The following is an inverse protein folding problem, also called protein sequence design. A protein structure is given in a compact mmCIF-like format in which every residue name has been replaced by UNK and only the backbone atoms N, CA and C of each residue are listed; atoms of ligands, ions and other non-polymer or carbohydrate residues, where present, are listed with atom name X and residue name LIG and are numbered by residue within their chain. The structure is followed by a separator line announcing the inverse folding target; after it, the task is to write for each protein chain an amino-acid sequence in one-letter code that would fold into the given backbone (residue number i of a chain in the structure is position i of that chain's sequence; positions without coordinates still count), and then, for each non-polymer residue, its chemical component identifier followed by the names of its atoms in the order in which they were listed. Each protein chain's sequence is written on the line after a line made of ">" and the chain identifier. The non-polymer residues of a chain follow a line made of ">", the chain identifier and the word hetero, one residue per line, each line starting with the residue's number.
data_IF_372200142692
#
_entry.id   IF_372200142692
#
_cell.length_a   1.000
_cell.length_b   1.000
_cell.length_c   1.000
_cell.angle_alpha   90.00
_cell.angle_beta   90.00
_cell.angle_gamma   90.00
#
_symmetry.space_group_name_H-M   'P 1'
#
loop_
_entity.id
_entity.type
_entity.pdbx_description
1 polymer ?
#
# COMPACT_ATOMS: atom_id res chain seq x y z
N UNK A 1 -7.32 4.14 -2.33
CA UNK A 1 -7.07 4.06 -3.81
C UNK A 1 -7.60 5.70 -3.98
N UNK A 2 -6.42 5.95 -5.15
CA UNK A 2 -5.96 7.19 -5.70
C UNK A 2 -7.12 6.15 -7.41
N UNK A 3 -8.41 7.67 -7.03
CA UNK A 3 -8.72 7.41 -8.16
C UNK A 3 -8.37 8.47 -9.28
N UNK A 4 -7.51 7.53 -10.23
CA UNK A 4 -6.63 7.80 -11.39
C UNK A 4 -7.43 8.29 -12.63
N UNK A 5 -7.92 9.84 -11.82
CA UNK A 5 -8.79 10.69 -13.35
C UNK A 5 -8.04 10.42 -14.71
N UNK A 6 -8.71 9.86 -16.11
CA UNK A 6 -7.98 10.07 -16.91
C UNK A 6 -7.76 11.56 -17.41
N UNK A 7 -6.16 11.94 -16.93
CA UNK A 7 -6.36 13.74 -16.70
C UNK A 7 -5.09 13.72 -17.67
N UNK A 8 -6.26 14.34 -18.41
CA UNK A 8 -6.01 14.90 -19.93
C UNK A 8 -5.59 14.23 -20.61
N UNK A 9 -6.29 13.61 -21.91
CA UNK A 9 -5.95 13.39 -23.14
C UNK A 9 -5.05 14.34 -24.10
N UNK A 10 -5.69 15.34 -23.95
CA UNK A 10 -5.57 16.65 -24.93
C UNK A 10 -3.87 17.00 -24.22
N UNK A 11 -2.97 16.35 -24.93
CA UNK A 11 -1.22 16.55 -24.45
C UNK A 11 -1.44 17.99 -24.80
N UNK A 12 -1.75 18.82 -25.91
CA UNK A 12 -1.69 20.06 -26.56
C UNK A 12 -1.94 21.01 -26.01
N UNK A 13 -3.26 21.25 -24.99
CA UNK A 13 -4.12 21.77 -23.85
C UNK A 13 -3.08 21.95 -22.71
N UNK A 14 -2.28 20.83 -22.17
CA UNK A 14 -1.56 20.81 -21.02
C UNK A 14 -0.13 21.43 -21.46
N UNK A 15 0.53 21.48 -22.42
CA UNK A 15 1.69 22.09 -23.03
C UNK A 15 1.37 23.77 -23.35
N UNK A 16 -0.05 24.03 -23.77
CA UNK A 16 -0.21 25.32 -23.83
C UNK A 16 -0.52 26.15 -22.14
N UNK A 17 -1.12 25.19 -21.18
CA UNK A 17 -0.90 25.69 -19.76
C UNK A 17 0.57 25.75 -19.50
N UNK A 18 1.40 24.82 -19.41
CA UNK A 18 2.90 24.96 -18.95
C UNK A 18 3.64 26.08 -19.75
N UNK A 19 3.27 26.66 -20.87
CA UNK A 19 3.94 27.71 -21.72
C UNK A 19 3.20 28.86 -20.64
N UNK A 20 1.76 29.08 -20.79
CA UNK A 20 1.31 30.65 -19.69
C UNK A 20 1.96 30.33 -18.38
N UNK A 21 1.80 29.05 -17.57
CA UNK A 21 2.44 28.82 -16.38
C UNK A 21 4.07 29.45 -15.89
N UNK A 22 4.90 29.12 -16.92
CA UNK A 22 6.37 29.74 -17.59
C UNK A 22 6.42 31.08 -17.12
N UNK A 23 5.64 31.76 -18.57
CA UNK A 23 5.51 33.30 -18.68
C UNK A 23 5.04 33.95 -17.18
N UNK A 24 4.28 32.92 -16.77
CA UNK A 24 3.54 34.07 -15.05
C UNK A 24 5.08 33.83 -14.32
N UNK A 25 5.56 32.78 -14.13
CA UNK A 25 6.52 32.50 -13.49
C UNK A 25 7.54 32.92 -12.84
N UNK A 26 8.21 33.89 -14.63
CA UNK A 26 9.01 34.74 -14.95
C UNK A 26 8.58 35.92 -14.58
N UNK A 27 7.79 36.82 -13.98
CA UNK A 27 7.42 37.97 -13.75
C UNK A 27 6.29 38.31 -12.92
N UNK A 28 5.85 36.82 -12.31
CA UNK A 28 5.33 37.23 -10.87
C UNK A 28 6.07 36.42 -9.45
N UNK A 29 5.47 37.13 -8.20
CA UNK A 29 6.21 35.87 -7.36
C UNK A 29 5.23 35.01 -7.09
N UNK A 30 5.45 33.73 -6.98
CA UNK A 30 4.04 32.80 -6.37
C UNK A 30 4.86 32.06 -5.26
N UNK A 31 3.51 32.50 -4.66
CA UNK A 31 3.80 31.52 -2.43
C UNK A 31 4.02 29.90 -2.96
N UNK A 32 4.81 29.29 -2.09
CA UNK A 32 4.93 28.03 -2.14
C UNK A 32 3.75 26.87 -2.29
N UNK A 33 3.15 27.50 -1.39
CA UNK A 33 1.47 26.42 -1.31
C UNK A 33 1.10 26.24 -3.05
N UNK A 34 1.01 27.32 -3.88
CA UNK A 34 0.46 27.52 -5.38
C UNK A 34 1.49 26.60 -6.46
N UNK A 35 2.92 26.97 -5.98
CA UNK A 35 4.08 26.22 -6.61
C UNK A 35 3.93 24.63 -6.29
N UNK A 36 4.13 24.33 -5.10
CA UNK A 36 3.76 22.88 -4.76
C UNK A 36 1.82 22.14 -5.79
N UNK A 37 1.23 23.00 -5.51
CA UNK A 37 0.22 22.53 -6.41
C UNK A 37 0.37 22.55 -7.93
N UNK A 38 1.01 23.53 -8.07
CA UNK A 38 1.18 23.29 -9.78
C UNK A 38 2.19 22.20 -9.97
N UNK A 39 3.25 22.07 -8.96
CA UNK A 39 4.31 20.73 -9.40
C UNK A 39 3.25 19.43 -9.17
N UNK A 40 2.43 19.52 -8.26
CA UNK A 40 1.71 18.27 -8.17
C UNK A 40 0.65 17.74 -9.63
N UNK A 41 0.12 18.62 -10.19
CA UNK A 41 -0.53 18.58 -11.20
C UNK A 41 -0.29 18.30 -12.30
N UNK A 42 0.89 18.89 -12.60
CA UNK A 42 1.89 18.39 -13.56
C UNK A 42 2.33 17.17 -13.71
N UNK A 43 2.67 16.85 -12.47
CA UNK A 43 3.39 15.38 -11.97
C UNK A 43 2.15 14.32 -12.31
N UNK A 44 0.73 15.16 -11.93
CA UNK A 44 -0.15 14.26 -11.85
C UNK A 44 -1.21 13.89 -13.38
N UNK A 45 -0.11 14.26 -14.28
CA UNK A 45 -0.82 14.39 -15.80
C UNK A 45 0.40 13.86 -16.26
N UNK A 46 1.33 13.65 -16.20
CA UNK A 46 2.79 13.22 -16.21
C UNK A 46 3.63 14.07 -16.88
N UNK A 47 3.35 15.05 -16.65
CA UNK A 47 4.17 16.35 -17.88
C UNK A 47 5.38 16.35 -17.12
N UNK A 48 6.39 16.67 -18.18
CA UNK A 48 8.23 15.82 -17.35
C UNK A 48 8.91 17.02 -18.02
N UNK A 49 8.25 18.52 -18.33
CA UNK A 49 9.32 19.68 -19.08
C UNK A 49 10.01 19.64 -17.84
N UNK A 50 11.78 19.80 -18.04
CA UNK A 50 12.72 20.12 -17.43
C UNK A 50 12.72 21.64 -17.08
N UNK A 51 12.20 22.18 -18.39
CA UNK A 51 11.92 23.99 -18.39
C UNK A 51 11.38 24.85 -16.73
N UNK A 52 9.93 23.81 -17.14
CA UNK A 52 8.67 24.08 -16.26
C UNK A 52 9.33 24.01 -14.05
N UNK A 53 9.80 22.31 -14.71
CA UNK A 53 10.24 22.17 -12.72
C UNK A 53 11.30 22.42 -12.39
N UNK A 54 12.36 23.43 -13.59
CA UNK A 54 13.26 24.32 -12.91
C UNK A 54 12.83 25.57 -12.79
N UNK A 55 12.00 26.13 -12.77
CA UNK A 55 11.22 27.67 -12.85
C UNK A 55 10.62 27.48 -11.52
N UNK A 56 9.90 26.38 -11.35
CA UNK A 56 9.67 26.11 -9.94
C UNK A 56 10.06 25.60 -8.96
N UNK A 57 11.28 24.87 -9.02
CA UNK A 57 12.15 25.05 -8.23
C UNK A 57 13.13 26.08 -7.75
N UNK A 58 13.08 26.64 -8.34
CA UNK A 58 14.49 27.91 -8.76
C UNK A 58 13.02 29.15 -7.82
N UNK A 59 12.20 29.42 -8.07
CA UNK A 59 10.72 30.07 -7.21
C UNK A 59 10.77 29.76 -6.22
N UNK A 60 10.12 28.22 -5.58
CA UNK A 60 10.34 27.07 -4.41
C UNK A 60 11.42 27.48 -3.21
N UNK A 61 12.64 27.81 -3.77
CA UNK A 61 13.65 27.88 -2.86
C UNK A 61 13.51 29.25 -2.19
N UNK A 62 13.10 29.93 -3.10
CA UNK A 62 13.07 31.51 -2.09
C UNK A 62 11.88 31.73 -1.36
N UNK A 63 10.72 30.96 -1.26
CA UNK A 63 9.62 30.83 -0.58
C UNK A 63 9.45 29.49 0.45
N UNK A 64 10.93 28.76 0.66
CA UNK A 64 10.42 27.43 0.96
C UNK A 64 10.89 27.65 2.73
N UNK A 65 11.18 28.56 3.56
CA UNK A 65 10.87 28.55 4.86
C UNK A 65 9.54 28.71 5.66
N UNK A 66 8.49 28.88 4.32
CA UNK A 66 7.05 29.69 4.43
C UNK A 66 6.36 28.08 4.37
N UNK A 67 6.71 27.25 4.34
CA UNK A 67 6.09 26.08 3.33
C UNK A 67 5.84 25.08 4.32
N UNK A 68 4.62 24.70 4.58
CA UNK A 68 3.97 23.81 5.50
C UNK A 68 4.55 22.22 5.36
N UNK A 69 4.70 21.11 6.39
CA UNK A 69 5.14 20.18 6.03
C UNK A 69 3.99 19.22 4.99
N UNK A 70 2.80 19.88 4.57
CA UNK A 70 2.19 18.94 3.55
C UNK A 70 2.65 19.60 1.78
N UNK A 71 3.28 20.73 2.07
CA UNK A 71 3.46 21.46 0.61
C UNK A 71 4.89 20.97 0.51
N UNK A 72 5.55 20.75 1.11
CA UNK A 72 6.98 20.28 1.30
C UNK A 72 6.67 18.50 0.39
N UNK A 73 5.88 18.08 1.35
CA UNK A 73 5.54 16.33 0.72
C UNK A 73 5.21 15.99 -0.52
N UNK A 74 4.36 17.47 -0.74
CA UNK A 74 3.65 17.78 -2.43
C UNK A 74 4.90 18.38 -3.48
N UNK A 75 5.58 18.90 -3.04
CA UNK A 75 6.79 19.22 -3.89
C UNK A 75 7.63 17.93 -3.82
N UNK A 76 8.19 17.29 -3.27
CA UNK A 76 8.83 16.48 -2.82
C UNK A 76 8.36 15.08 -4.11
N UNK A 77 6.89 14.70 -3.72
CA UNK A 77 6.30 14.31 -4.22
C UNK A 77 6.20 13.77 -5.67
N UNK A 78 5.80 15.07 -6.14
CA UNK A 78 5.75 15.84 -7.24
C UNK A 78 7.10 15.35 -7.92
N UNK A 79 8.31 16.13 -7.94
CA UNK A 79 9.72 16.07 -8.40
C UNK A 79 10.26 14.85 -8.15
N UNK A 80 9.76 13.91 -7.53
CA UNK A 80 10.31 12.14 -7.54
C UNK A 80 9.32 11.22 -8.14
N UNK A 81 8.00 11.95 -8.96
CA UNK A 81 7.21 11.08 -9.85
C UNK A 81 7.56 11.40 -11.33
N UNK A 82 7.99 12.39 -11.53
CA UNK A 82 7.95 12.77 -12.98
C UNK A 82 9.22 11.63 -13.74
N UNK A 83 9.08 10.97 -14.36
CA UNK A 83 9.53 9.51 -15.14
C UNK A 83 10.14 10.33 -16.41
N UNK A 84 11.42 9.82 -16.86
CA UNK A 84 11.97 10.40 -18.04
C UNK A 84 11.04 9.53 -18.78
N UNK A 85 10.10 10.34 -19.72
CA UNK A 85 9.65 9.94 -20.94
C UNK A 85 10.31 8.94 -22.10
N UNK A 86 9.98 7.76 -22.04
CA UNK A 86 10.79 6.86 -22.72
C UNK A 86 10.08 7.00 -24.26
N UNK A 87 10.79 7.76 -24.88
CA UNK A 87 10.55 7.65 -26.46
C UNK A 87 11.81 7.05 -27.36
N UNK A 88 11.37 6.06 -27.84
CA UNK A 88 12.53 5.24 -28.61
C UNK A 88 12.97 6.27 -30.18
N UNK A 89 14.41 6.82 -29.76
CA UNK A 89 14.82 7.68 -30.35
C UNK A 89 16.27 7.23 -30.48
N UNK A 90 17.31 7.33 -31.72
CA UNK A 90 18.58 7.04 -31.85
C UNK A 90 20.02 7.43 -31.34
N UNK A 91 21.03 7.22 -31.74
CA UNK A 91 22.17 7.67 -30.63
C UNK A 91 22.56 8.59 -30.39
N UNK A 92 21.93 9.51 -31.02
CA UNK A 92 22.56 11.27 -30.39
C UNK A 92 21.65 11.57 -29.54
N UNK A 93 20.17 11.33 -29.98
CA UNK A 93 19.54 11.89 -29.40
C UNK A 93 19.27 10.87 -28.20
N UNK A 94 20.00 10.04 -28.22
CA UNK A 94 20.24 9.39 -26.78
C UNK A 94 20.97 10.03 -25.35
N UNK A 95 22.45 10.26 -26.06
CA UNK A 95 23.13 11.20 -25.62
C UNK A 95 22.73 12.89 -24.59
N UNK A 96 21.70 13.22 -25.78
CA UNK A 96 21.20 14.65 -25.25
C UNK A 96 19.95 14.02 -23.99
N UNK A 97 19.06 13.70 -24.38
CA UNK A 97 18.14 12.71 -23.39
C UNK A 97 18.70 12.21 -22.11
N UNK A 98 20.33 11.77 -22.02
CA UNK A 98 21.02 11.37 -20.74
C UNK A 98 21.37 12.71 -20.19
N UNK A 99 22.27 13.62 -21.16
CA UNK A 99 22.54 15.14 -20.36
C UNK A 99 21.26 15.47 -19.46
N UNK A 100 20.28 15.47 -20.46
CA UNK A 100 19.13 16.35 -19.74
C UNK A 100 18.02 15.48 -18.33
N UNK A 101 18.07 13.96 -18.81
CA UNK A 101 17.82 13.11 -17.42
C UNK A 101 18.71 13.50 -16.47
N UNK A 102 20.29 13.71 -16.38
CA UNK A 102 21.12 14.13 -15.35
C UNK A 102 21.12 15.75 -15.18
N UNK A 103 20.76 16.59 -15.72
CA UNK A 103 20.77 18.13 -15.26
C UNK A 103 19.14 18.35 -14.63
N UNK A 104 18.26 17.19 -15.04
CA UNK A 104 16.89 17.29 -13.73
C UNK A 104 16.90 16.57 -12.81
N UNK A 105 17.89 15.68 -12.58
CA UNK A 105 18.46 14.79 -11.15
C UNK A 105 19.49 15.88 -10.76
N UNK A 106 19.94 16.60 -10.90
CA UNK A 106 21.04 17.57 -10.25
C UNK A 106 19.83 18.47 -9.41
N UNK A 107 19.11 18.92 -10.61
CA UNK A 107 17.95 20.41 -9.72
C UNK A 107 16.74 19.71 -8.99
N UNK A 108 17.02 18.21 -8.73
CA UNK A 108 15.99 17.69 -8.04
C UNK A 108 16.41 17.37 -7.05
N UNK A 109 18.01 17.38 -6.69
CA UNK A 109 18.62 16.93 -5.39
C UNK A 109 18.75 17.99 -5.00
N UNK A 110 19.41 19.48 -5.25
CA UNK A 110 19.34 20.66 -5.07
C UNK A 110 18.64 20.37 -4.50
N UNK A 111 17.03 21.14 -4.86
CA UNK A 111 15.59 21.09 -3.92
C UNK A 111 15.63 19.97 -3.25
N UNK A 112 15.83 19.05 -3.15
CA UNK A 112 15.62 17.62 -2.03
C UNK A 112 16.50 18.75 -0.85
N UNK A 113 17.62 18.89 -0.84
CA UNK A 113 18.87 19.15 0.13
C UNK A 113 17.81 20.43 0.81
N UNK A 114 17.17 21.42 0.24
CA UNK A 114 16.86 22.49 0.91
C UNK A 114 15.24 22.28 1.64
N UNK A 115 15.20 20.72 1.15
CA UNK A 115 13.36 20.24 1.54
C UNK A 115 13.80 19.65 2.71
N UNK A 116 15.11 18.95 2.47
CA UNK A 116 15.31 18.49 3.94
C UNK A 116 15.58 19.04 4.85
N UNK A 117 16.27 20.00 4.70
CA UNK A 117 16.87 21.14 5.85
C UNK A 117 15.47 21.80 6.63
N UNK A 118 14.83 21.78 5.82
CA UNK A 118 13.26 22.93 5.98
C UNK A 118 12.57 21.62 7.06
N UNK A 119 12.36 20.51 6.41
CA UNK A 119 11.53 19.38 7.30
C UNK A 119 12.33 19.18 8.30
N UNK A 120 13.30 19.25 8.63
CA UNK A 120 14.59 18.73 9.65
C UNK A 120 13.85 19.36 11.31
N UNK A 121 13.72 20.86 10.59
CA UNK A 121 13.18 21.87 11.62
C UNK A 121 11.67 21.90 12.19
N UNK A 122 10.72 21.38 10.83
CA UNK A 122 9.67 21.84 11.22
C UNK A 122 8.95 20.14 11.73
N UNK A 123 9.86 19.12 11.75
CA UNK A 123 9.47 17.81 11.94
C UNK A 123 8.61 17.62 13.18
N UNK A 124 9.54 18.13 14.51
CA UNK A 124 9.21 18.39 16.12
C UNK A 124 7.72 18.49 16.06
N UNK A 125 6.62 19.22 15.19
CA UNK A 125 5.75 19.76 15.26
C UNK A 125 4.90 19.44 14.65
N UNK A 126 4.97 18.33 13.72
CA UNK A 126 4.15 17.32 12.81
C UNK A 126 2.93 16.70 13.57
N UNK A 127 1.80 16.95 13.12
CA UNK A 127 1.11 15.68 13.56
C UNK A 127 0.79 14.25 12.89
N UNK A 128 0.29 13.62 13.45
CA UNK A 128 0.63 12.03 12.48
C UNK A 128 0.68 12.09 11.15
N UNK A 129 -0.85 12.37 10.61
CA UNK A 129 -1.14 12.53 9.24
C UNK A 129 0.13 13.11 8.55
N UNK A 130 0.81 14.33 9.06
CA UNK A 130 1.79 15.28 8.44
C UNK A 130 2.84 14.20 8.62
N UNK A 131 3.28 13.49 9.55
CA UNK A 131 4.71 12.61 9.92
C UNK A 131 4.55 11.90 8.55
N UNK A 132 3.44 10.96 8.31
CA UNK A 132 3.01 9.92 7.67
C UNK A 132 3.50 10.13 5.84
N UNK A 133 2.86 11.50 6.13
CA UNK A 133 2.44 12.28 4.45
C UNK A 133 3.81 12.18 3.95
N UNK A 134 4.85 13.17 4.80
CA UNK A 134 5.75 13.78 4.93
C UNK A 134 7.25 12.21 5.18
N UNK A 135 6.67 11.14 5.32
CA UNK A 135 7.60 9.94 5.09
C UNK A 135 7.72 9.09 4.23
N UNK A 136 6.42 9.35 3.74
CA UNK A 136 6.08 8.56 2.46
C UNK A 136 6.83 9.24 1.11
N UNK A 137 6.68 10.66 0.89
CA UNK A 137 7.04 11.31 0.17
C UNK A 137 9.07 11.60 0.46
N UNK A 138 9.27 11.84 1.31
CA UNK A 138 10.55 11.91 1.62
C UNK A 138 11.57 10.44 1.16
N UNK A 139 11.33 8.99 1.44
CA UNK A 139 10.80 7.92 1.27
C UNK A 139 10.81 7.65 -0.02
N UNK A 140 9.91 8.28 -1.01
CA UNK A 140 10.01 8.29 -2.92
C UNK A 140 11.31 9.15 -3.27
N UNK A 141 11.62 10.30 -2.54
CA UNK A 141 12.63 11.31 -2.82
C UNK A 141 14.20 10.26 -2.79
N UNK A 142 14.02 9.63 -1.37
CA UNK A 142 15.17 8.63 -1.39
C UNK A 142 15.40 8.18 -2.02
N UNK A 143 14.29 7.02 -3.25
CA UNK A 143 14.66 5.91 -4.34
C UNK A 143 14.85 6.76 -5.44
N UNK A 144 14.94 8.07 -5.72
CA UNK A 144 15.43 8.62 -7.03
C UNK A 144 16.47 9.49 -6.78
N UNK A 145 17.24 9.40 -5.44
CA UNK A 145 18.49 10.24 -5.29
C UNK A 145 19.41 9.54 -5.61
N UNK A 146 20.41 10.11 -6.21
CA UNK A 146 21.90 9.36 -6.65
C UNK A 146 22.85 9.83 -6.08
N UNK A 147 23.21 11.18 -5.16
CA UNK A 147 23.94 11.75 -4.45
C UNK A 147 23.88 10.76 -3.26
N UNK A 148 24.99 10.02 -2.58
CA UNK A 148 25.02 9.72 -1.36
C UNK A 148 25.07 10.13 0.01
N UNK A 149 25.80 11.31 -0.18
CA UNK A 149 25.50 12.43 1.45
C UNK A 149 24.12 12.55 1.59
N UNK A 150 23.37 13.03 0.15
CA UNK A 150 21.85 13.53 0.48
C UNK A 150 20.92 12.09 1.03
N UNK A 151 21.13 11.06 0.41
CA UNK A 151 20.71 9.79 0.84
C UNK A 151 20.74 9.58 2.18
N UNK A 152 21.82 9.89 2.86
CA UNK A 152 22.15 9.40 4.16
C UNK A 152 21.58 10.55 4.94
N UNK A 153 21.27 12.20 4.72
CA UNK A 153 20.65 13.31 5.12
C UNK A 153 19.21 12.32 5.02
N UNK A 154 18.65 11.90 3.67
CA UNK A 154 17.14 11.80 3.76
C UNK A 154 17.16 10.49 5.02
N UNK A 155 18.10 9.79 5.38
CA UNK A 155 17.92 8.52 5.99
C UNK A 155 17.77 8.84 7.47
N UNK A 156 18.41 9.48 7.85
CA UNK A 156 18.61 10.41 9.05
C UNK A 156 17.09 11.08 9.11
N UNK A 157 17.09 11.76 8.53
CA UNK A 157 15.65 12.56 8.60
C UNK A 157 14.60 11.49 8.65
N UNK A 158 14.15 10.42 7.80
CA UNK A 158 13.50 9.16 8.17
C UNK A 158 13.20 8.65 9.23
N UNK A 159 14.87 8.43 9.73
CA UNK A 159 15.00 7.65 11.11
C UNK A 159 14.73 8.37 12.50
N UNK A 160 14.60 10.29 12.15
CA UNK A 160 14.19 10.91 13.20
C UNK A 160 12.64 10.86 13.51
N UNK A 161 11.85 10.97 11.82
CA UNK A 161 10.34 10.86 12.18
C UNK A 161 9.92 9.51 12.65
N UNK A 162 10.80 8.23 12.15
CA UNK A 162 10.26 7.10 12.73
C UNK A 162 10.50 7.04 13.76
N UNK A 163 11.50 7.82 15.02
CA UNK A 163 11.48 7.81 16.82
C UNK A 163 9.99 8.97 17.07
N UNK A 164 9.88 9.61 16.20
CA UNK A 164 8.87 10.81 16.73
C UNK A 164 7.64 9.99 16.68
N UNK A 165 7.24 9.30 15.81
CA UNK A 165 6.33 8.38 15.55
C UNK A 165 6.13 7.64 16.64
N UNK A 166 7.25 6.56 16.52
CA UNK A 166 6.74 5.68 17.46
C UNK A 166 6.56 6.06 19.41
N UNK A 167 7.24 7.75 19.46
CA UNK A 167 6.86 8.27 20.97
C UNK A 167 5.75 8.40 21.08
N UNK A 168 5.28 8.82 19.62
CA UNK A 168 3.51 9.40 19.63
C UNK A 168 2.68 7.88 19.13
N UNK A 169 3.05 7.14 19.36
CA UNK A 169 2.19 6.02 18.66
C UNK A 169 0.60 5.91 19.66
N UNK A 170 0.61 6.49 20.58
CA UNK A 170 -0.93 6.59 21.51
C UNK A 170 -1.88 7.26 20.96
N UNK A 171 -1.44 8.42 20.10
CA UNK A 171 -2.04 9.26 19.17
C UNK A 171 -2.46 8.52 17.70
N UNK A 172 -1.76 7.63 17.62
CA UNK A 172 -2.23 6.91 16.09
C UNK A 172 -3.48 5.76 16.12
N UNK A 173 -4.22 5.80 15.15
CA UNK A 173 -5.29 5.07 14.80
C UNK A 173 -4.61 3.49 14.00
N UNK A 174 -5.40 2.28 14.24
CA UNK A 174 -4.59 1.68 13.39
C UNK A 174 -3.97 1.28 11.88
N UNK A 175 -5.17 2.14 11.37
CA UNK A 175 -4.72 2.70 9.55
C UNK A 175 -3.67 3.56 9.51
N UNK A 176 -3.23 4.62 10.45
CA UNK A 176 -2.12 5.19 10.60
C UNK A 176 -0.95 4.26 11.16
N UNK A 177 -1.14 3.44 12.05
CA UNK A 177 0.01 2.47 11.99
C UNK A 177 0.36 1.48 10.78
N UNK A 178 -0.37 0.97 9.99
CA UNK A 178 -0.59 0.48 8.80
C UNK A 178 0.22 1.25 8.14
N UNK A 179 0.14 2.32 7.56
CA UNK A 179 0.52 3.55 7.04
C UNK A 179 2.29 3.34 7.25
N UNK A 180 2.47 3.59 8.06
CA UNK A 180 4.03 3.68 8.94
C UNK A 180 4.38 2.84 8.78
N UNK A 181 4.03 1.47 9.40
CA UNK A 181 4.96 0.58 8.59
C UNK A 181 5.11 0.19 7.49
N UNK A 182 3.96 0.42 6.24
CA UNK A 182 4.27 0.45 5.32
C UNK A 182 5.29 0.93 4.42
N UNK A 183 5.51 2.57 4.73
CA UNK A 183 6.15 3.29 3.96
C UNK A 183 7.47 3.15 4.43
N UNK A 184 7.94 2.42 5.65
CA UNK A 184 9.17 2.30 6.19
C UNK A 184 9.19 0.74 5.54
N UNK A 185 8.38 -0.48 5.59
CA UNK A 185 8.95 -1.80 4.25
C UNK A 185 9.17 -1.13 3.01
N UNK A 186 8.42 -0.38 2.69
CA UNK A 186 8.78 0.11 1.14
C UNK A 186 9.96 0.50 1.06
N UNK A 187 10.35 1.48 1.29
CA UNK A 187 12.03 1.93 1.52
C UNK A 187 12.91 1.40 1.63
N UNK A 188 12.95 0.08 2.49
CA UNK A 188 13.40 -0.64 3.00
C UNK A 188 14.82 0.03 4.43
N UNK A 189 14.04 0.99 5.01
CA UNK A 189 14.63 1.66 5.98
C UNK A 189 14.83 0.73 7.33
N UNK A 190 15.33 0.76 8.13
CA UNK A 190 16.00 0.23 9.07
C UNK A 190 15.12 0.34 9.88
N UNK A 191 13.80 -0.60 11.11
CA UNK A 191 13.47 -0.26 11.65
C UNK A 191 13.95 -1.58 12.76
N UNK A 192 14.44 -0.75 14.28
CA UNK A 192 14.83 -1.06 15.42
C UNK A 192 13.90 -2.26 15.93
N UNK A 193 14.38 -3.29 16.28
CA UNK A 193 13.53 -4.43 16.74
C UNK A 193 12.90 -3.47 18.64
N UNK A 194 13.50 -2.78 19.09
CA UNK A 194 13.22 -2.71 20.42
C UNK A 194 11.82 -1.18 20.06
N UNK A 195 11.88 -0.55 18.65
CA UNK A 195 10.65 -0.03 18.15
C UNK A 195 9.73 -0.77 17.85
N UNK A 196 9.92 -2.04 17.25
CA UNK A 196 8.79 -2.52 16.40
C UNK A 196 8.17 -3.20 17.69
N UNK A 197 8.57 -3.52 18.74
CA UNK A 197 7.89 -4.01 20.10
C UNK A 197 6.99 -2.87 20.42
N UNK A 198 7.56 -1.67 20.86
CA UNK A 198 6.51 -0.30 21.42
C UNK A 198 5.13 -0.51 20.16
N UNK A 199 5.40 -0.59 18.55
CA UNK A 199 4.52 -0.84 17.52
C UNK A 199 3.61 -1.88 18.21
N UNK A 200 3.99 -3.36 18.08
CA UNK A 200 2.94 -4.35 18.97
C UNK A 200 2.62 -4.14 20.05
N UNK A 201 3.37 -4.12 21.04
CA UNK A 201 2.30 -3.45 22.11
C UNK A 201 1.28 -2.44 21.83
N UNK A 202 1.76 -1.40 21.41
CA UNK A 202 0.58 -0.66 21.32
C UNK A 202 -1.05 -1.21 20.46
N UNK A 203 -0.08 -2.01 19.45
CA UNK A 203 -1.45 -3.26 18.22
C UNK A 203 -2.26 -3.75 19.09
N UNK A 204 -1.24 -4.28 20.50
CA UNK A 204 -1.97 -5.43 21.36
C UNK A 204 -3.05 -4.86 22.35
N UNK A 205 -2.75 -3.26 22.51
CA UNK A 205 -3.94 -2.40 23.17
C UNK A 205 -5.26 -1.71 22.47
N UNK A 206 -4.98 -1.89 21.22
CA UNK A 206 -5.88 -1.79 19.88
C UNK A 206 -6.81 -2.79 20.43
N UNK A 207 -6.57 -3.57 20.59
CA UNK A 207 -7.18 -4.69 19.91
C UNK A 207 -8.23 -5.58 20.99
N UNK A 208 -7.49 -5.21 22.29
CA UNK A 208 -8.26 -4.98 23.78
C UNK A 208 -8.97 -4.25 23.94
N UNK A 209 -8.99 -3.25 23.96
CA UNK A 209 -10.09 -2.15 24.17
C UNK A 209 -11.12 -2.29 23.03
N UNK A 210 -11.23 -2.49 21.82
CA UNK A 210 -12.13 -2.64 20.85
C UNK A 210 -13.23 -4.01 21.76
N UNK A 211 -12.34 -4.71 21.88
CA UNK A 211 -13.40 -5.71 22.75
C UNK A 211 -13.97 -5.52 23.99
N UNK A 212 -13.77 -4.68 24.80
CA UNK A 212 -14.31 -4.15 26.12
C UNK A 212 -15.97 -3.30 25.48
N UNK A 213 -15.61 -2.43 24.54
CA UNK A 213 -16.67 -1.64 24.23
C UNK A 213 -17.71 -2.55 23.32
N UNK A 214 -17.77 -3.51 22.49
CA UNK A 214 -18.31 -4.32 21.95
C UNK A 214 -19.15 -5.03 23.19
N UNK A 215 -18.82 -4.92 24.37
CA UNK A 215 -19.94 -5.58 25.31
C UNK A 215 -20.92 -4.54 25.69
N UNK A 216 -20.70 -3.53 25.80
CA UNK A 216 -21.47 -2.52 26.16
C UNK A 216 -22.57 -1.70 25.51
N UNK A 217 -23.16 -1.86 24.04
CA UNK A 217 -23.85 -1.57 23.43
C UNK A 217 -24.73 -2.31 22.39
N UNK A 218 -25.48 -2.87 23.52
CA UNK A 218 -25.98 -3.40 22.48
C UNK A 218 -27.77 -2.37 22.39
N UNK A 219 -27.85 -1.50 21.31
CA UNK A 219 -28.33 -0.82 20.31
C UNK A 219 -28.18 -0.18 19.19
N UNK A 220 -28.40 -0.77 18.05
CA UNK A 220 -28.52 0.83 16.91
C UNK A 220 -27.20 -0.70 15.71
N UNK A 221 -28.24 -1.06 15.26
CA UNK A 221 -28.17 -2.26 13.83
C UNK A 221 -28.31 -0.82 12.86
N UNK A 222 -27.91 -1.07 11.44
CA UNK A 222 -27.68 -0.39 9.80
C UNK A 222 -26.41 0.30 10.11
N UNK A 223 -25.34 -0.48 10.17
CA UNK A 223 -24.13 0.18 9.61
C UNK A 223 -22.77 -0.64 9.48
N UNK A 224 -23.36 -1.71 10.77
CA UNK A 224 -21.97 -2.85 10.70
C UNK A 224 -21.40 -3.82 9.62
N UNK A 225 -21.79 -3.81 8.69
CA UNK A 225 -21.47 -4.71 7.40
C UNK A 225 -20.56 -4.73 6.55
N UNK A 226 -19.70 -3.36 6.54
CA UNK A 226 -18.80 -3.52 5.97
C UNK A 226 -16.88 -2.80 6.42
N UNK A 227 -17.17 -2.25 8.13
CA UNK A 227 -16.23 -2.32 8.92
C UNK A 227 -15.74 -3.54 8.68
N UNK A 228 -15.83 -5.00 9.10
CA UNK A 228 -15.29 -5.77 9.48
C UNK A 228 -13.87 -6.36 8.43
N UNK A 229 -14.07 -6.03 6.64
CA UNK A 229 -13.79 -6.20 5.95
C UNK A 229 -12.28 -5.36 5.97
N UNK A 230 -12.69 -3.63 5.76
CA UNK A 230 -11.37 -3.12 5.84
C UNK A 230 -10.47 -2.80 7.15
N UNK A 231 -11.07 -3.55 8.06
CA UNK A 231 -10.14 -3.79 9.49
C UNK A 231 -9.38 -4.92 9.14
N UNK A 232 -9.69 -5.86 8.72
CA UNK A 232 -9.29 -7.61 8.86
C UNK A 232 -8.38 -6.62 6.98
N UNK A 233 -8.66 -6.40 6.31
CA UNK A 233 -6.84 -5.83 5.22
C UNK A 233 -6.48 -5.44 5.86
N UNK A 234 -6.49 -4.26 6.69
CA UNK A 234 -5.18 -3.28 7.83
C UNK A 234 -4.53 -4.50 8.74
N UNK A 235 -5.28 -5.03 9.63
CA UNK A 235 -4.38 -6.04 9.91
C UNK A 235 -3.41 -7.13 9.43
N UNK A 236 -4.23 -7.50 8.09
CA UNK A 236 -3.31 -8.32 7.24
C UNK A 236 -2.06 -7.70 6.76
N UNK A 237 -2.24 -6.26 6.10
CA UNK A 237 -1.44 -5.55 5.66
C UNK A 237 0.01 -5.68 6.94
N UNK A 238 -0.71 -5.00 7.61
CA UNK A 238 -0.26 -4.38 9.40
C UNK A 238 1.02 -6.11 9.36
N UNK A 239 0.64 -7.07 9.11
CA UNK A 239 1.16 -8.57 9.79
C UNK A 239 2.17 -9.01 8.50
N UNK A 240 1.68 -8.26 7.38
CA UNK A 240 2.88 -8.43 6.00
C UNK A 240 3.61 -7.63 6.25
N UNK A 241 3.59 -6.13 6.98
CA UNK A 241 4.91 -5.58 6.87
C UNK A 241 5.86 -6.01 8.20
N UNK A 242 5.12 -6.20 9.24
CA UNK A 242 5.62 -6.68 10.74
C UNK A 242 6.94 -7.46 9.64
N UNK A 243 6.26 -8.59 9.06
CA UNK A 243 7.55 -9.49 8.61
C UNK A 243 8.51 -9.37 7.52
N UNK A 244 7.99 -8.15 6.83
CA UNK A 244 9.18 -7.62 5.90
C UNK A 244 10.22 -6.46 6.95
N UNK A 245 9.93 -5.99 7.82
CA UNK A 245 10.60 -5.19 8.36
C UNK A 245 11.64 -6.21 9.26
N UNK A 246 10.72 -7.14 9.86
CA UNK A 246 11.91 -8.34 11.05
C UNK A 246 12.71 -9.24 10.13
N UNK A 247 12.59 -9.30 8.42
CA UNK A 247 13.50 -9.54 7.83
C UNK A 247 14.54 -9.09 7.88
N UNK A 248 14.59 -7.76 7.23
CA UNK A 248 14.37 -6.85 7.01
C UNK A 248 16.28 -6.44 7.60
N UNK A 249 16.05 -6.16 8.84
CA UNK A 249 17.01 -5.83 10.10
C UNK A 249 18.26 -6.81 10.15
N UNK A 250 19.33 -5.61 10.16
CA UNK A 250 20.51 -6.74 9.78
C UNK A 250 20.44 -7.68 10.66
N UNK A 251 21.08 -9.02 10.69
CA UNK A 251 21.70 -10.24 11.81
C UNK A 251 23.20 -9.36 12.05
N UNK A 252 23.04 -9.16 13.52
CA UNK A 252 23.92 -8.49 13.80
C UNK A 252 25.34 -9.59 14.25
N UNK A 253 25.63 -9.81 13.02
CA UNK A 253 27.34 -10.53 12.77
C UNK A 253 28.22 -9.79 13.37
N UNK A 254 28.25 -9.43 14.63
CA UNK A 254 29.26 -9.44 15.52
C UNK A 254 29.46 -9.78 16.82
N UNK A 255 30.26 -10.91 17.18
CA UNK A 255 30.23 -11.62 18.68
C UNK A 255 30.34 -10.26 20.17
N UNK A 256 29.44 -9.56 20.16
CA UNK A 256 29.82 -8.72 21.43
C UNK A 256 27.78 -8.58 22.07
N UNK A 257 28.11 -8.36 23.45
CA UNK A 257 27.00 -8.05 24.33
C UNK A 257 25.98 -7.24 24.03
N UNK A 258 26.38 -6.56 22.98
CA UNK A 258 25.40 -5.23 22.37
C UNK A 258 23.91 -6.60 20.89
N UNK A 259 25.07 -7.14 20.33
CA UNK A 259 24.13 -8.04 19.48
C UNK A 259 23.44 -9.21 20.37
N UNK A 260 23.99 -9.76 21.55
CA UNK A 260 23.11 -10.57 22.24
C UNK A 260 21.70 -9.97 22.88
N UNK A 261 21.61 -8.64 23.08
CA UNK A 261 20.48 -7.37 23.53
C UNK A 261 19.58 -7.91 22.52
N UNK A 262 20.10 -7.44 21.36
CA UNK A 262 19.35 -6.97 19.96
C UNK A 262 18.45 -8.29 19.54
N UNK A 263 19.29 -9.31 19.82
CA UNK A 263 18.71 -10.96 19.15
C UNK A 263 17.74 -11.16 20.77
N UNK A 264 18.11 -10.97 21.55
CA UNK A 264 17.20 -11.01 22.29
C UNK A 264 15.60 -10.62 22.37
N UNK A 265 16.14 -9.05 22.02
CA UNK A 265 14.84 -8.22 22.00
C UNK A 265 13.90 -8.24 20.60
N UNK A 266 15.01 -8.98 19.30
CA UNK A 266 14.00 -9.51 18.20
C UNK A 266 13.16 -10.56 18.34
N UNK A 267 13.54 -11.27 19.43
CA UNK A 267 12.96 -12.89 19.60
C UNK A 267 11.84 -12.33 20.47
N UNK A 268 11.97 -10.92 21.74
CA UNK A 268 10.53 -10.71 21.57
C UNK A 268 9.71 -10.02 21.22
N UNK A 269 10.39 -8.94 20.20
CA UNK A 269 9.41 -8.38 19.45
C UNK A 269 8.72 -9.95 18.29
N UNK A 270 9.48 -10.55 17.79
CA UNK A 270 8.89 -12.07 16.95
C UNK A 270 7.35 -12.61 17.37
N UNK A 271 7.88 -12.81 19.05
CA UNK A 271 7.16 -14.06 20.00
C UNK A 271 5.83 -12.59 20.20
N UNK A 272 5.65 -11.54 20.52
CA UNK A 272 4.90 -10.16 20.63
C UNK A 272 3.74 -10.65 18.57
N UNK A 273 4.54 -10.58 17.74
CA UNK A 273 3.80 -10.63 16.54
C UNK A 273 2.96 -12.27 16.40
N UNK A 274 3.74 -13.01 16.87
CA UNK A 274 3.07 -14.43 16.46
C UNK A 274 1.49 -13.93 17.53
N UNK A 275 1.56 -13.33 18.72
CA UNK A 275 0.95 -13.40 19.55
C UNK A 275 -0.57 -12.59 19.04
N UNK A 276 -0.28 -11.38 18.12
CA UNK A 276 -0.83 -10.89 17.79
C UNK A 276 -1.47 -11.73 16.54
N UNK A 277 -0.84 -12.44 15.51
CA UNK A 277 -1.61 -13.04 14.37
C UNK A 277 -2.07 -14.22 15.20
N UNK A 278 -1.85 -14.84 16.02
CA UNK A 278 -3.34 -15.90 16.63
C UNK A 278 -4.35 -14.85 17.11
N UNK A 279 -4.50 -14.00 17.64
CA UNK A 279 -5.30 -12.97 17.56
C UNK A 279 -6.44 -12.41 16.90
N UNK A 280 -5.62 -12.39 15.83
CA UNK A 280 -6.41 -11.52 14.68
C UNK A 280 -6.93 -12.57 13.48
N UNK A 281 -6.10 -13.75 13.79
CA UNK A 281 -6.49 -14.52 12.44
C UNK A 281 -8.09 -15.24 12.46
N UNK A 282 -8.34 -15.49 13.37
CA UNK A 282 -9.74 -16.09 13.22
C UNK A 282 -10.66 -14.92 13.02
N UNK A 283 -10.41 -13.80 13.39
CA UNK A 283 -11.48 -13.01 12.98
C UNK A 283 -11.47 -12.25 11.76
N UNK A 284 -10.21 -12.08 11.23
CA UNK A 284 -9.85 -12.18 9.72
C UNK A 284 -10.06 -13.09 9.15
N UNK A 285 -10.09 -14.59 9.17
CA UNK A 285 -11.06 -15.25 8.36
C UNK A 285 -12.80 -15.19 8.66
N UNK A 286 -12.83 -14.61 9.72
CA UNK A 286 -14.11 -14.29 9.34
C UNK A 286 -14.77 -12.97 8.59
N UNK A 287 -14.04 -12.49 8.17
CA UNK A 287 -14.58 -11.15 7.06
C UNK A 287 -14.66 -11.43 5.81
N UNK A 288 -13.87 -12.81 5.60
CA UNK A 288 -14.34 -13.55 4.19
C UNK A 288 -15.09 -14.44 4.26
N UNK A 289 -15.89 -14.58 5.59
CA UNK A 289 -17.45 -15.10 5.21
C UNK A 289 -18.75 -14.51 4.59
N UNK A 290 -19.49 -15.90 3.97
CA UNK A 290 -20.91 -14.86 3.39
C UNK A 290 -21.50 -13.99 3.96
N UNK A 291 -21.91 -12.73 3.95
CA UNK A 291 -22.17 -12.19 5.21
C UNK A 291 -23.78 -12.64 5.18
N UNK A 292 -24.94 -12.91 6.18
CA UNK A 292 -26.26 -13.80 6.36
C UNK A 292 -27.36 -13.02 5.38
N UNK A 293 -26.66 -11.61 4.79
CA UNK A 293 -28.12 -10.92 4.29
C UNK A 293 -28.37 -11.14 2.98
N UNK A 294 -27.14 -11.85 2.34
CA UNK A 294 -27.19 -12.45 0.36
C UNK A 294 -28.16 -13.69 0.40
N UNK A 295 -27.96 -14.67 1.29
CA UNK A 295 -28.61 -15.63 1.14
C UNK A 295 -30.20 -15.54 1.68
N UNK A 296 -30.97 -14.47 1.94
CA UNK A 296 -32.30 -14.93 2.20
C UNK A 296 -33.21 -14.11 1.10
N UNK A 297 -32.61 -14.14 -0.13
CA UNK A 297 -33.45 -14.03 -1.66
C UNK A 297 -33.53 -15.35 -2.20
N UNK A 298 -32.78 -16.12 -1.87
CA UNK A 298 -32.75 -17.66 -2.29
C UNK A 298 -33.48 -18.28 -1.44
N UNK A 299 -34.09 -18.28 -0.56
CA UNK A 299 -34.92 -19.32 0.44
C UNK A 299 -36.95 -18.78 0.13
N UNK A 300 -37.01 -17.88 -0.54
CA UNK A 300 -38.49 -17.39 -0.33
C UNK A 300 -39.07 -17.66 -1.88
N UNK A 301 -38.83 -18.67 -2.52
CA UNK A 301 -39.25 -18.68 -4.04
C UNK A 301 -39.75 -20.48 -3.89
N UNK A 302 -39.19 -21.09 -2.70
CA UNK A 302 -39.80 -22.41 -2.75
C UNK A 302 -41.13 -22.98 -2.10
N UNK A 303 -42.34 -21.73 -2.01
CA UNK A 303 -43.42 -22.23 -1.75
C UNK A 303 -43.99 -21.12 -1.74
N UNK A 304 -44.74 -21.40 -3.32
CA UNK A 304 -45.96 -20.91 -3.67
C UNK A 304 -46.20 -21.33 -5.44
N UNK A 305 -45.88 -22.86 -5.51
CA UNK A 305 -46.65 -23.39 -6.25
C UNK A 305 -47.85 -23.85 -6.54
N UNK A 306 -49.29 -23.57 -6.73
CA UNK A 306 -50.12 -24.22 -7.30
C UNK A 306 -51.28 -23.48 -7.20
N UNK A 307 -52.16 -23.04 -8.19
CA UNK A 307 -53.21 -21.84 -8.77
C UNK A 307 -53.46 -21.08 -9.49
N UNK A 308 -53.59 -21.94 -10.65
CA UNK A 308 -54.35 -20.47 -11.32
C UNK A 308 -54.18 -19.42 -12.00
N UNK A 309 -53.83 -19.67 -13.44
CA UNK A 309 -54.56 -18.65 -14.19
C UNK A 309 -55.27 -17.72 -14.73
N UNK A 310 -54.34 -16.80 -16.19
CA UNK A 310 -55.38 -15.99 -16.82
C UNK A 310 -55.31 -14.55 -16.48
N UNK A 311 -54.22 -13.79 -16.85
CA UNK A 311 -55.19 -12.83 -17.93
C UNK A 311 -53.57 -11.77 -18.40
N UNK A 312 -53.95 -12.09 -20.12
CA UNK A 312 -53.87 -10.89 -21.07
C UNK A 312 -52.70 -10.08 -20.79
N UNK A 313 -51.62 -8.99 -21.67
CA UNK A 313 -51.71 -9.87 -23.28
C UNK A 313 -51.20 -8.12 -23.33
N UNK A 314 -49.67 -8.28 -24.45
CA UNK A 314 -49.58 -7.18 -25.90
C UNK A 314 -48.54 -6.19 -24.86
N UNK A 315 -47.62 -5.81 -25.64
CA UNK A 315 -47.04 -5.76 -26.94
C UNK A 315 -45.76 -6.12 -27.30
N UNK A 316 -46.14 -6.76 -28.22
CA UNK A 316 -44.36 -7.27 -29.19
C UNK A 316 -44.00 -6.53 -30.17
N UNK A 317 -42.80 -6.26 -30.03
CA UNK A 317 -42.51 -6.27 -31.46
C UNK A 317 -40.69 -6.30 -31.10
N UNK A 318 -39.75 -7.42 -30.90
CA UNK A 318 -39.16 -8.30 -32.32
C UNK A 318 -37.99 -7.59 -32.98
N UNK A 319 -36.53 -7.80 -33.35
CA UNK A 319 -36.15 -9.19 -33.32
C UNK A 319 -35.09 -9.49 -33.00
N UNK A 320 -35.04 -10.89 -32.49
CA UNK A 320 -34.27 -12.29 -33.43
C UNK A 320 -32.18 -11.78 -33.55
N UNK A 321 -31.76 -12.50 -32.33
CA UNK A 321 -31.35 -13.45 -32.76
C UNK A 321 -30.01 -13.71 -33.12
N UNK A 322 -28.75 -14.15 -32.33
CA UNK A 322 -27.99 -14.61 -32.49
C UNK A 322 -26.96 -15.25 -31.46
N UNK A 323 -26.40 -16.47 -31.55
CA UNK A 323 -25.25 -16.56 -30.63
C UNK A 323 -24.22 -16.19 -30.93
N UNK A 324 -23.33 -16.00 -29.75
CA UNK A 324 -21.65 -16.09 -30.38
C UNK A 324 -20.86 -15.44 -28.72
N UNK A 325 -20.60 -16.60 -27.73
CA UNK A 325 -19.40 -17.12 -27.81
C UNK A 325 -18.00 -16.01 -28.69
N UNK A 326 -17.92 -15.36 -27.59
CA UNK A 326 -16.01 -14.66 -27.60
C UNK A 326 -15.61 -14.31 -26.41
N UNK A 327 -14.78 -14.96 -26.10
CA UNK A 327 -13.48 -14.80 -25.25
C UNK A 327 -13.12 -13.39 -25.05
N UNK A 328 -13.37 -12.19 -23.83
CA UNK A 328 -12.56 -10.97 -24.06
C UNK A 328 -11.59 -11.37 -22.64
N UNK A 329 -10.62 -11.87 -22.68
CA UNK A 329 -9.46 -12.14 -22.24
C UNK A 329 -8.85 -10.36 -22.18
N UNK A 330 -9.35 -9.99 -20.99
CA UNK A 330 -8.33 -7.85 -20.82
C UNK A 330 -7.44 -8.27 -20.22
N UNK A 331 -6.21 -8.29 -20.79
CA UNK A 331 -4.91 -8.05 -20.85
C UNK A 331 -4.76 -7.36 -19.40
N UNK A 332 -4.03 -7.32 -17.97
CA UNK A 332 -3.64 -6.91 -16.80
C UNK A 332 -4.78 -6.51 -15.57
N UNK A 333 -5.41 -6.51 -15.43
CA UNK A 333 -5.82 -6.48 -14.34
C UNK A 333 -5.54 -7.40 -13.27
N UNK A 334 -4.90 -6.67 -12.47
CA UNK A 334 -4.01 -7.48 -10.85
C UNK A 334 -5.16 -8.46 -10.49
N UNK A 335 -4.85 -9.44 -9.40
CA UNK A 335 -5.40 -10.59 -9.01
C UNK A 335 -6.54 -9.44 -7.95
N UNK A 336 -7.76 -9.89 -7.53
CA UNK A 336 -8.46 -9.53 -6.74
C UNK A 336 -7.89 -9.15 -5.58
N UNK A 337 -8.49 -8.43 -4.69
CA UNK A 337 -8.41 -7.46 -3.35
C UNK A 337 -8.27 -8.56 -2.77
N UNK A 338 -8.94 -9.12 -2.66
CA UNK A 338 -9.42 -10.72 -1.58
C UNK A 338 -7.89 -11.76 -1.55
N UNK A 339 -7.78 -11.05 -3.19
CA UNK A 339 -6.88 -12.63 -3.62
C UNK A 339 -5.43 -12.10 -2.72
N UNK A 340 -5.06 -11.07 -3.01
CA UNK A 340 -3.87 -10.22 -2.37
C UNK A 340 -3.93 -10.07 -1.76
N UNK A 341 -4.67 -10.18 -0.29
CA UNK A 341 -4.58 -10.17 1.09
C UNK A 341 -4.67 -11.94 1.50
N UNK A 342 -4.92 -12.16 0.80
CA UNK A 342 -4.90 -13.52 1.33
C UNK A 342 -3.30 -14.41 1.29
N UNK A 343 -2.42 -13.67 -0.30
CA UNK A 343 -1.56 -13.71 -0.23
C UNK A 343 -0.72 -13.36 0.69
N UNK A 344 -0.58 -12.28 0.83
CA UNK A 344 0.30 -11.09 1.88
C UNK A 344 -0.55 -11.91 3.43
N UNK A 345 -1.33 -12.41 3.63
CA UNK A 345 -1.78 -12.98 4.98
C UNK A 345 -0.83 -14.94 4.75
N UNK A 346 -0.60 -15.27 3.92
CA UNK A 346 0.22 -16.37 4.29
C UNK A 346 1.26 -16.63 3.69
N UNK A 347 2.06 -15.15 3.22
CA UNK A 347 3.44 -14.69 3.45
C UNK A 347 3.92 -14.34 4.68
N UNK A 348 3.34 -13.62 5.57
CA UNK A 348 3.24 -13.59 6.89
C UNK A 348 3.09 -14.29 7.62
N UNK A 349 2.36 -15.09 7.77
CA UNK A 349 2.19 -16.43 8.22
C UNK A 349 3.62 -17.59 7.78
N UNK A 350 3.88 -17.43 6.68
CA UNK A 350 5.03 -18.62 6.17
C UNK A 350 6.38 -17.74 7.24
N UNK A 351 6.20 -16.63 7.09
CA UNK A 351 7.88 -15.22 7.88
C UNK A 351 7.77 -15.84 9.43
N UNK A 352 6.36 -15.94 9.81
CA UNK A 352 6.38 -15.26 11.40
C UNK A 352 6.44 -16.77 11.82
N UNK A 353 5.74 -18.02 11.67
CA UNK A 353 5.23 -19.16 12.17
C UNK A 353 6.59 -19.44 12.93
N UNK A 354 6.04 -20.44 14.02
CA UNK A 354 7.29 -21.17 14.70
C UNK A 354 7.27 -22.35 14.38
N UNK A 355 7.70 -22.82 13.37
CA UNK A 355 7.81 -24.24 12.72
C UNK A 355 8.07 -25.44 13.76
N UNK A 356 7.74 -25.60 15.08
CA UNK A 356 7.67 -26.20 16.65
C UNK A 356 6.40 -26.52 16.78
N UNK A 357 5.26 -25.39 16.47
CA UNK A 357 3.94 -25.52 17.40
C UNK A 357 3.41 -25.99 15.96
N UNK A 358 3.11 -26.67 15.29
CA UNK A 358 2.49 -27.68 14.55
C UNK A 358 0.95 -27.56 14.82
N UNK A 359 0.18 -26.71 16.33
CA UNK A 359 -1.28 -26.98 16.28
C UNK A 359 -2.01 -25.62 15.83
N UNK A 360 -0.55 -24.60 15.87
CA UNK A 360 -1.44 -23.24 15.62
C UNK A 360 -0.86 -23.28 13.49
N UNK A 361 -0.34 -24.10 13.64
CA UNK A 361 -0.13 -24.14 11.66
C UNK A 361 -1.42 -25.02 11.13
N UNK A 362 -2.17 -25.99 11.97
CA UNK A 362 -3.29 -26.61 11.62
C UNK A 362 -4.07 -25.68 11.43
N UNK A 363 -4.67 -25.32 12.37
CA UNK A 363 -5.46 -24.13 12.83
C UNK A 363 -5.59 -23.43 11.63
N UNK A 364 -4.66 -22.35 11.51
CA UNK A 364 -4.19 -21.25 10.59
C UNK A 364 -4.44 -22.19 8.72
N UNK A 365 -4.02 -23.37 8.78
CA UNK A 365 -4.70 -23.92 7.59
C UNK A 365 -5.77 -24.28 6.69
N UNK A 366 -5.96 -24.16 7.80
CA UNK A 366 -8.23 -25.25 8.04
C UNK A 366 -8.69 -23.63 7.46
N UNK A 367 -8.73 -22.41 8.26
CA UNK A 367 -9.04 -20.88 8.01
C UNK A 367 -8.77 -20.50 6.90
N UNK A 368 -7.41 -20.61 6.31
CA UNK A 368 -6.79 -20.52 5.38
C UNK A 368 -7.74 -20.88 4.02
N UNK A 369 -7.31 -22.35 3.87
CA UNK A 369 -8.33 -23.41 2.79
C UNK A 369 -9.53 -22.69 2.52
N UNK A 370 -10.40 -22.67 3.79
CA UNK A 370 -11.89 -22.32 3.57
C UNK A 370 -12.01 -20.90 3.45
N UNK A 371 -11.12 -20.24 3.51
CA UNK A 371 -10.95 -18.69 2.61
C UNK A 371 -10.40 -18.40 1.41
N UNK A 372 -9.70 -19.35 1.33
CA UNK A 372 -9.28 -19.81 -0.54
C UNK A 372 -10.24 -20.35 -1.58
N UNK A 373 -11.21 -21.30 -0.84
CA UNK A 373 -11.87 -21.70 -1.75
C UNK A 373 -13.38 -20.90 -1.58
N UNK A 374 -13.41 -19.88 -1.23
CA UNK A 374 -14.26 -18.87 -1.38
C UNK A 374 -13.80 -18.04 -2.23
N UNK A 375 -12.74 -17.85 -3.04
CA UNK A 375 -12.23 -16.96 -3.98
C UNK A 375 -11.87 -17.62 -5.05
N UNK A 376 -11.52 -18.68 -5.05
CA UNK A 376 -10.62 -19.81 -5.97
C UNK A 376 -11.19 -19.59 -7.51
N UNK A 377 -12.22 -18.92 -7.98
CA UNK A 377 -12.69 -18.70 -9.08
C UNK A 377 -12.01 -17.42 -9.10
N UNK A 378 -11.32 -16.29 -8.83
CA UNK A 378 -10.70 -15.41 -8.68
C UNK A 378 -9.20 -15.24 -8.42
N UNK A 379 -8.65 -16.56 -8.70
CA UNK A 379 -7.31 -16.71 -8.45
C UNK A 379 -6.45 -16.93 -10.20
N UNK A 380 -5.97 -15.98 -10.54
CA UNK A 380 -5.44 -16.20 -12.13
C UNK A 380 -4.16 -17.00 -11.33
N UNK A 381 -3.47 -17.74 -12.87
CA UNK A 381 -2.68 -18.63 -12.85
C UNK A 381 -1.02 -18.01 -12.10
N UNK A 382 -1.02 -16.35 -12.45
CA UNK A 382 0.23 -15.86 -11.67
C UNK A 382 -0.08 -15.74 -10.62
N UNK A 383 -0.96 -15.59 -9.80
CA UNK A 383 -1.66 -16.03 -7.95
C UNK A 383 -1.22 -17.52 -7.54
N UNK A 384 -2.01 -18.28 -8.29
CA UNK A 384 -1.28 -19.56 -8.28
C UNK A 384 -0.09 -20.32 -7.92
N UNK A 385 0.68 -19.64 -8.77
CA UNK A 385 2.04 -19.78 -8.56
C UNK A 385 2.72 -19.14 -7.60
N UNK A 386 2.16 -18.20 -7.21
CA UNK A 386 3.16 -17.56 -6.05
C UNK A 386 1.83 -18.49 -4.68
N UNK A 387 1.11 -19.08 -4.80
CA UNK A 387 0.50 -19.34 -3.35
C UNK A 387 1.31 -20.98 -3.65
N UNK A 388 1.71 -21.83 -4.37
CA UNK A 388 2.39 -22.97 -4.67
C UNK A 388 3.65 -22.76 -3.95
N UNK A 389 4.65 -21.59 -4.39
CA UNK A 389 5.63 -21.17 -3.70
C UNK A 389 5.39 -20.89 -2.31
N UNK A 390 4.76 -20.55 -1.62
CA UNK A 390 4.37 -19.95 -0.16
C UNK A 390 4.32 -21.61 0.49
N UNK A 391 3.32 -22.72 -0.35
CA UNK A 391 3.04 -23.52 0.25
C UNK A 391 4.02 -24.40 0.13
N UNK A 392 4.89 -24.91 -1.04
CA UNK A 392 6.28 -25.38 -0.72
C UNK A 392 6.77 -25.19 0.57
N UNK A 393 7.18 -23.95 0.76
CA UNK A 393 7.83 -23.57 2.55
C UNK A 393 7.29 -23.97 3.48
N UNK A 394 5.84 -24.23 3.31
CA UNK A 394 4.83 -24.97 4.31
C UNK A 394 5.12 -26.30 4.52
N UNK A 395 6.05 -27.17 3.56
CA UNK A 395 5.88 -28.63 3.22
C UNK A 395 4.83 -28.85 3.67
N UNK A 396 4.11 -28.63 2.87
CA UNK A 396 2.60 -29.85 2.43
C UNK A 396 2.57 -30.44 1.82
N UNK A 397 2.04 -32.29 1.94
CA UNK A 397 2.32 -32.80 1.24
C UNK A 397 1.72 -32.57 -0.53
N UNK A 398 1.99 -33.38 -1.52
CA UNK A 398 1.75 -32.57 -2.73
C UNK A 398 0.49 -33.40 -3.15
N UNK A 399 0.13 -34.65 -2.82
CA UNK A 399 -1.28 -34.94 -2.82
C UNK A 399 -2.62 -34.03 -2.13
N UNK A 400 -2.00 -32.72 -0.97
CA UNK A 400 -2.96 -32.25 -0.51
C UNK A 400 -4.00 -31.38 -1.36
N UNK A 401 -5.48 -31.74 -1.47
CA UNK A 401 -6.31 -30.90 -1.93
C UNK A 401 -5.99 -29.49 -2.76
N UNK A 402 -5.67 -28.50 -1.26
CA UNK A 402 -5.29 -27.63 -1.53
C UNK A 402 -4.31 -26.90 -2.66
N UNK A 403 -3.17 -27.94 -2.90
CA UNK A 403 -2.26 -28.17 -3.81
C UNK A 403 -2.37 -28.53 -5.58
N UNK A 404 -3.48 -29.63 -5.03
CA UNK A 404 -3.59 -30.17 -6.43
C UNK A 404 -4.64 -28.61 -7.15
N UNK A 405 -5.11 -28.16 -6.62
CA UNK A 405 -6.50 -27.20 -6.86
C UNK A 405 -5.29 -25.79 -7.44
N UNK A 406 -4.19 -25.41 -6.67
CA UNK A 406 -3.25 -24.53 -7.35
C UNK A 406 -2.49 -24.96 -8.17
N UNK A 407 -2.28 -26.22 -8.02
CA UNK A 407 -1.35 -26.81 -9.67
C UNK A 407 -2.25 -26.79 -10.60
N UNK A 408 -3.79 -27.19 -10.64
CA UNK A 408 -5.01 -26.65 -11.49
C UNK A 408 -5.00 -25.36 -12.03
N UNK A 409 -5.01 -24.67 -11.22
CA UNK A 409 -5.37 -22.92 -11.67
C UNK A 409 -3.93 -22.47 -12.73
N UNK A 410 -2.66 -23.00 -12.15
CA UNK A 410 -1.36 -22.75 -12.61
C UNK A 410 -1.47 -22.77 -14.06
N UNK A 411 -2.07 -24.53 -14.27
CA UNK A 411 -1.67 -24.90 -15.97
C UNK A 411 -2.43 -24.54 -16.86
N UNK A 412 -3.50 -23.95 -16.21
CA UNK A 412 -4.84 -23.62 -17.29
C UNK A 412 -4.38 -22.32 -17.50
N UNK A 413 -3.69 -21.39 -17.13
CA UNK A 413 -3.16 -20.45 -17.89
C UNK A 413 -1.60 -21.13 -18.88
#
# INVERSE_FOLDING_TARGET
>A
MALTFQLCEDRGLVERVAQHVRQRLSVEAFHIRELAVLASAFAAVNYSDLALFSHIADAAVETINEATPVELARLLQAFSSVSPSTALGGLEEEQERIAQSERRRKKLEALLEVCVACAREKIAFMSADELLLSANALGQAFSVTASPALRDDVAALLASMRSLAVASLAVFSLSQISSLLFSFSRWKQPFPPAELLRVVDRLGALTSSDAVSGARHGSSQISQTRLPAELASTQISILFFLNLLLQSSPSSTSGTAAASGAAATRAKTLQGVRRLMRTWTPNIFLSFAPSPLVNSSLATERQLGEGETRLRARTAAAGSAEEADCGGETPGRGPPAAVQDLLRLLEAFVGLRDPEEKEDELLFLRGFQEAVLRCHTAIDGLAASQFLFLLEALRLPEEDDFVLLMKEKNAKT
#
